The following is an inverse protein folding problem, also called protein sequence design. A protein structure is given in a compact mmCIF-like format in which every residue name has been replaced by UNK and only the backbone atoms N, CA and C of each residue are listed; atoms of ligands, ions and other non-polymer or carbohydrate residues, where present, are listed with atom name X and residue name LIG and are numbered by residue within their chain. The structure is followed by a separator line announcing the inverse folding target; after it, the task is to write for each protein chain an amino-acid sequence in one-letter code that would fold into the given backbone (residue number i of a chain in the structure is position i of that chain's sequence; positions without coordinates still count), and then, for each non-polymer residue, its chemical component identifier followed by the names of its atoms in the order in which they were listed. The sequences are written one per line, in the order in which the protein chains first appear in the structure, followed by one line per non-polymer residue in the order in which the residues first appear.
data_IF_467767006650
#
_entry.id   IF_467767006650
#
_cell.length_a   1.000
_cell.length_b   1.000
_cell.length_c   1.000
_cell.angle_alpha   90.00
_cell.angle_beta   90.00
_cell.angle_gamma   90.00
#
_symmetry.space_group_name_H-M   'P 1'
#
loop_
_entity.id
_entity.type
_entity.pdbx_description
1 polymer ?
#
# COMPACT_ATOMS: atom_id res chain seq x y z
N UNK A 1 11.71 24.64 11.50
CA UNK A 1 12.32 23.40 12.32
C UNK A 1 11.44 22.39 11.67
N UNK A 2 10.23 22.26 11.62
CA UNK A 2 9.06 21.06 11.23
C UNK A 2 9.32 20.71 10.07
N UNK A 3 9.97 21.34 8.64
CA UNK A 3 10.21 21.28 7.54
C UNK A 3 11.18 20.94 7.09
N UNK A 4 12.56 21.35 7.89
CA UNK A 4 13.69 20.32 7.24
C UNK A 4 14.12 19.17 7.88
N UNK A 5 13.15 18.69 9.15
CA UNK A 5 13.00 17.25 9.39
C UNK A 5 12.38 16.51 9.02
N UNK A 6 11.53 17.10 7.91
CA UNK A 6 10.49 15.92 7.32
C UNK A 6 11.16 15.96 5.94
N UNK A 7 11.87 16.76 5.25
CA UNK A 7 12.67 16.66 4.39
C UNK A 7 13.68 15.67 4.40
N UNK A 8 14.56 15.99 5.35
CA UNK A 8 15.51 14.79 5.75
C UNK A 8 15.71 13.61 6.22
N UNK A 9 13.95 13.31 6.66
CA UNK A 9 13.86 12.43 6.81
C UNK A 9 13.16 11.23 5.81
N UNK A 10 12.50 11.96 4.32
CA UNK A 10 12.07 11.64 3.50
C UNK A 10 13.22 11.09 2.53
N UNK A 11 14.39 11.51 2.76
CA UNK A 11 16.06 10.87 1.99
C UNK A 11 16.33 9.37 2.57
N UNK A 12 15.78 8.68 3.90
CA UNK A 12 16.10 7.76 4.15
C UNK A 12 14.83 6.74 4.12
N UNK A 13 13.73 6.99 4.25
CA UNK A 13 12.47 6.66 3.93
C UNK A 13 13.00 5.18 2.58
N UNK A 14 13.24 5.37 1.36
CA UNK A 14 13.75 4.70 0.72
C UNK A 14 14.61 3.21 1.59
N UNK A 15 15.26 3.47 2.17
CA UNK A 15 16.69 2.72 3.41
C UNK A 15 16.07 1.84 4.56
N UNK A 16 14.70 2.84 5.09
CA UNK A 16 14.22 2.56 5.73
C UNK A 16 13.23 1.68 5.57
N UNK A 17 12.12 1.84 4.91
CA UNK A 17 11.24 0.77 4.32
C UNK A 17 11.41 -0.71 4.50
N UNK A 18 12.40 -1.31 3.52
CA UNK A 18 12.85 -2.74 3.44
C UNK A 18 13.24 -2.89 5.21
N UNK A 19 14.00 -2.49 5.67
CA UNK A 19 14.12 -2.94 7.45
C UNK A 19 12.97 -2.82 7.78
N UNK A 20 11.91 -1.72 7.93
CA UNK A 20 10.72 -1.78 8.90
C UNK A 20 9.75 -3.46 8.45
N UNK A 21 10.11 -3.82 7.01
CA UNK A 21 8.88 -4.66 6.88
C UNK A 21 9.56 -5.95 6.89
N UNK A 22 10.91 -6.01 7.32
CA UNK A 22 11.55 -7.26 7.65
C UNK A 22 11.81 -7.57 9.38
N UNK A 23 11.08 -6.11 9.71
CA UNK A 23 10.72 -6.50 11.34
C UNK A 23 9.30 -6.51 11.84
N UNK A 24 8.72 -6.28 10.83
CA UNK A 24 6.77 -6.83 10.92
C UNK A 24 6.59 -8.37 10.67
N UNK A 25 7.20 -9.17 10.91
CA UNK A 25 7.83 -10.58 11.60
C UNK A 25 7.26 -10.58 13.14
N UNK A 26 7.28 -9.61 13.55
CA UNK A 26 7.21 -9.60 15.16
C UNK A 26 5.95 -9.68 15.06
N UNK A 27 5.37 -10.86 16.07
CA UNK A 27 3.76 -11.17 16.55
C UNK A 27 3.38 -10.14 17.61
N UNK A 28 4.01 -9.89 18.50
CA UNK A 28 3.74 -8.80 19.88
C UNK A 28 3.18 -7.41 19.23
N UNK A 29 1.94 -7.18 19.60
CA UNK A 29 0.50 -6.65 19.05
C UNK A 29 1.61 -5.09 19.33
N UNK A 30 1.84 -5.05 20.34
CA UNK A 30 2.51 -3.33 20.80
C UNK A 30 3.55 -3.13 19.76
N UNK A 31 4.37 -3.90 19.81
CA UNK A 31 5.80 -3.80 18.69
C UNK A 31 5.25 -3.86 17.22
N UNK A 32 4.43 -4.65 16.90
CA UNK A 32 3.83 -4.52 15.26
C UNK A 32 2.89 -3.02 15.41
N UNK A 33 2.43 -2.64 16.18
CA UNK A 33 1.68 -1.10 15.62
C UNK A 33 2.66 -0.09 15.48
N UNK A 34 3.63 -0.36 16.66
CA UNK A 34 4.88 1.16 16.23
C UNK A 34 5.46 1.19 15.24
N UNK A 35 5.70 -0.44 14.48
CA UNK A 35 6.55 -0.70 13.43
C UNK A 35 4.96 -0.11 12.36
N UNK A 36 3.82 -0.30 12.45
CA UNK A 36 2.85 0.00 11.27
C UNK A 36 2.78 1.26 11.57
N UNK A 37 2.77 2.39 12.49
CA UNK A 37 2.48 3.63 12.82
C UNK A 37 4.04 4.28 11.87
N UNK A 38 5.26 3.57 12.41
CA UNK A 38 6.05 4.35 11.50
C UNK A 38 6.27 4.37 10.45
N UNK A 39 5.85 2.95 9.59
CA UNK A 39 5.83 2.87 7.70
C UNK A 39 4.58 3.43 7.53
N UNK A 40 3.49 4.05 8.13
CA UNK A 40 2.39 4.51 7.40
C UNK A 40 2.87 6.07 7.72
N UNK A 41 3.98 6.86 8.87
CA UNK A 41 4.24 7.82 8.86
C UNK A 41 5.07 8.11 7.62
N UNK A 42 6.25 7.62 7.58
CA UNK A 42 7.08 7.19 6.42
C UNK A 42 6.39 7.90 5.33
N UNK A 43 5.60 7.08 4.85
CA UNK A 43 5.15 7.00 3.65
C UNK A 43 4.24 8.17 3.29
N UNK A 44 3.93 9.11 4.39
CA UNK A 44 3.61 10.11 4.04
C UNK A 44 4.63 11.43 3.29
N UNK A 45 5.92 11.30 3.37
CA UNK A 45 6.78 11.66 3.23
C UNK A 45 7.68 12.54 1.81
N UNK A 46 7.28 10.77 1.38
CA UNK A 46 7.97 10.76 0.02
C UNK A 46 7.06 9.87 -0.84
N UNK A 47 6.73 10.28 -2.43
CA UNK A 47 5.87 9.65 -3.06
C UNK A 47 6.41 7.71 -2.98
N UNK A 48 5.20 6.98 -3.22
CA UNK A 48 5.53 5.47 -3.12
C UNK A 48 6.31 5.09 -4.04
N UNK A 49 6.55 5.58 -5.11
CA UNK A 49 8.00 5.46 -6.30
C UNK A 49 8.70 5.62 -5.68
N UNK A 50 9.32 5.30 -4.42
CA UNK A 50 10.33 5.85 -4.36
C UNK A 50 10.90 4.46 -3.04
N UNK A 51 9.88 3.75 -2.88
CA UNK A 51 9.65 2.56 -2.28
C UNK A 51 8.62 1.49 -2.29
N UNK A 52 8.62 1.59 -3.46
CA UNK A 52 7.73 0.42 -4.33
C UNK A 52 8.73 -0.99 -3.90
N UNK A 53 10.00 -1.00 -4.38
CA UNK A 53 11.01 -2.47 -4.27
C UNK A 53 10.69 -3.01 -2.86
N UNK A 54 10.98 -1.81 -2.32
CA UNK A 54 10.90 -2.61 -0.79
C UNK A 54 9.21 -3.20 -0.30
N UNK A 55 8.60 -2.47 -1.09
CA UNK A 55 6.93 -2.82 -0.96
C UNK A 55 6.97 -4.64 -1.43
N UNK A 56 7.59 -4.90 -2.82
CA UNK A 56 7.70 -5.77 -3.94
C UNK A 56 8.53 -6.96 -2.41
N UNK A 57 9.64 -6.46 -2.13
CA UNK A 57 10.72 -7.19 -0.92
C UNK A 57 9.91 -7.93 0.55
N UNK A 58 8.56 -7.16 0.45
CA UNK A 58 8.01 -7.39 1.56
C UNK A 58 6.97 -8.40 1.53
N UNK A 59 6.41 -8.62 0.00
CA UNK A 59 5.56 -8.94 -0.03
C UNK A 59 5.96 -10.67 -0.74
N UNK A 60 7.01 -10.84 -1.04
CA UNK A 60 7.62 -12.11 -1.28
C UNK A 60 8.79 -12.61 0.07
N UNK A 61 8.18 -12.23 0.73
CA UNK A 61 9.19 -12.95 2.41
C UNK A 61 8.64 -13.83 2.42
N UNK A 62 9.70 -15.17 2.69
CA UNK A 62 9.49 -16.43 3.35
C UNK A 62 8.06 -16.33 4.54
N UNK A 63 8.20 -15.61 5.51
CA UNK A 63 7.31 -15.51 6.69
C UNK A 63 5.63 -14.70 6.39
N UNK A 64 4.76 -15.76 6.67
CA UNK A 64 3.56 -14.87 6.30
C UNK A 64 3.12 -13.96 7.33
N UNK A 65 3.80 -13.71 8.36
CA UNK A 65 3.35 -12.47 8.90
C UNK A 65 4.25 -11.12 8.55
N UNK A 66 4.75 -11.48 7.98
CA UNK A 66 5.69 -9.78 6.88
C UNK A 66 5.11 -10.19 5.58
N UNK A 67 4.55 -10.82 5.07
CA UNK A 67 3.42 -10.83 3.56
C UNK A 67 2.41 -10.32 3.98
N UNK A 68 1.36 -10.70 4.86
CA UNK A 68 0.17 -10.54 5.47
C UNK A 68 0.69 -8.81 5.85
N UNK A 69 0.87 -8.16 7.04
CA UNK A 69 1.61 -7.03 7.15
C UNK A 69 1.85 -6.08 6.27
N UNK A 70 2.66 -6.36 5.25
CA UNK A 70 2.96 -5.45 4.05
C UNK A 70 1.82 -5.05 2.72
N UNK A 71 1.13 -6.52 2.60
CA UNK A 71 -0.66 -6.35 1.86
C UNK A 71 -1.28 -5.34 2.91
N UNK A 72 -1.22 -5.30 3.95
CA UNK A 72 -2.14 -4.81 5.05
C UNK A 72 -1.79 -2.98 4.68
N UNK A 73 -0.25 -2.74 4.99
CA UNK A 73 0.53 -1.58 4.84
C UNK A 73 0.06 -0.54 3.22
N UNK A 74 -0.37 -1.85 2.53
CA UNK A 74 -0.83 -1.51 0.99
C UNK A 74 -2.27 -0.86 1.12
N UNK A 75 -2.73 -1.84 1.76
CA UNK A 75 -4.38 -1.26 1.77
C UNK A 75 -4.41 -0.02 2.40
N UNK A 76 -4.04 0.64 3.86
CA UNK A 76 -3.49 1.54 4.30
C UNK A 76 -3.25 2.65 3.31
N UNK A 77 -2.00 2.32 2.88
CA UNK A 77 -1.99 3.42 1.68
C UNK A 77 -2.54 4.30 0.82
N UNK A 78 -2.88 2.60 -0.32
CA UNK A 78 -3.67 3.17 -1.31
C UNK A 78 -5.24 3.91 -0.96
N UNK A 79 -5.65 3.01 -0.09
CA UNK A 79 -6.99 3.68 0.88
C UNK A 79 -7.03 5.21 0.93
N UNK A 80 -5.67 6.20 1.00
CA UNK A 80 -5.78 7.21 1.12
C UNK A 80 -5.53 7.85 -0.10
N UNK A 81 -5.53 7.53 -1.15
CA UNK A 81 -5.12 7.83 -2.81
C UNK A 81 -7.10 7.70 -2.88
N UNK A 82 -6.16 8.76 -4.45
CA UNK A 82 -7.87 8.50 -5.11
C UNK A 82 -6.86 8.66 -7.18
N UNK A 83 -8.23 8.60 -7.94
CA UNK A 83 -7.55 8.46 -9.14
C UNK A 83 -6.64 9.87 -9.49
N UNK A 84 -6.78 11.09 -8.71
CA UNK A 84 -5.70 11.76 -9.40
C UNK A 84 -4.15 11.66 -8.49
N UNK A 85 -4.33 11.22 -7.37
CA UNK A 85 -3.01 10.99 -6.35
C UNK A 85 -2.30 10.07 -6.39
N UNK A 86 -3.09 8.65 -6.92
CA UNK A 86 -2.40 7.54 -7.44
C UNK A 86 -1.06 6.96 -8.15
N UNK A 87 -0.13 6.85 -7.52
CA UNK A 87 1.22 6.42 -8.40
C UNK A 87 1.12 5.30 -9.14
N UNK A 88 0.44 5.52 -9.91
CA UNK A 88 0.15 4.56 -10.97
C UNK A 88 1.60 3.60 -11.41
N UNK A 89 2.67 3.81 -11.57
CA UNK A 89 3.81 3.27 -12.03
C UNK A 89 4.36 2.09 -10.71
N UNK A 90 3.94 2.66 -9.06
CA UNK A 90 4.06 1.58 -8.37
C UNK A 90 3.25 0.71 -7.96
N UNK A 91 2.39 0.72 -8.35
CA UNK A 91 0.85 -0.05 -8.27
C UNK A 91 0.66 -1.34 -9.51
N UNK A 92 1.11 -0.77 -10.85
CA UNK A 92 1.61 -1.63 -11.68
C UNK A 92 2.88 -2.91 -11.00
N UNK A 93 3.74 -2.37 -10.23
CA UNK A 93 5.05 -2.90 -9.70
C UNK A 93 4.96 -4.30 -9.13
N UNK A 94 3.44 -3.78 -8.03
CA UNK A 94 2.68 -4.48 -7.01
C UNK A 94 2.12 -5.33 -7.44
N UNK A 95 1.25 -5.43 -8.20
CA UNK A 95 -0.07 -6.08 -8.40
C UNK A 95 0.20 -7.45 -8.72
N UNK A 96 1.46 -7.83 -9.31
CA UNK A 96 1.75 -9.59 -9.90
C UNK A 96 2.26 -10.10 -7.96
N UNK A 97 2.64 -9.45 -7.78
CA UNK A 97 2.95 -10.14 -5.85
C UNK A 97 1.51 -10.28 -5.31
N UNK A 98 0.42 -8.92 -5.38
CA UNK A 98 -0.47 -8.80 -4.50
C UNK A 98 -1.66 -9.94 -5.44
N UNK A 99 -1.85 -10.73 -6.34
CA UNK A 99 -2.28 -12.04 -6.85
C UNK A 99 -2.15 -12.80 -6.41
N UNK A 100 -0.45 -13.09 -6.37
CA UNK A 100 0.07 -14.51 -5.66
C UNK A 100 -0.10 -14.12 -4.44
N UNK A 101 -0.52 -13.44 -3.29
CA UNK A 101 -0.62 -13.47 -2.30
C UNK A 101 -2.29 -13.66 -1.92
N UNK A 102 -3.17 -12.92 -2.64
CA UNK A 102 -4.26 -13.85 -2.52
C UNK A 102 -4.03 -15.07 -2.71
N UNK A 103 -3.48 -16.13 -3.30
CA UNK A 103 -3.71 -17.57 -3.54
C UNK A 103 -2.85 -18.01 -2.68
N UNK A 104 -2.39 -17.44 -1.29
CA UNK A 104 -1.47 -17.60 -0.41
C UNK A 104 -2.07 -18.94 0.20
N UNK A 105 -0.81 -19.94 0.76
CA UNK A 105 -1.48 -21.09 1.81
C UNK A 105 -2.02 -20.45 3.14
N UNK A 106 -1.77 -19.25 3.66
CA UNK A 106 -2.16 -18.96 4.68
C UNK A 106 -3.08 -17.86 4.34
N UNK A 107 -4.65 -18.50 5.75
CA UNK A 107 -5.54 -17.34 5.32
C UNK A 107 -4.95 -15.75 5.94
N UNK A 108 -4.67 -15.36 6.95
CA UNK A 108 -4.34 -14.37 6.79
C UNK A 108 -3.23 -13.53 5.80
N UNK A 109 -2.75 -13.93 5.35
CA UNK A 109 -1.80 -13.74 3.95
C UNK A 109 -2.59 -13.30 2.58
N UNK A 110 -4.16 -13.93 2.75
CA UNK A 110 -5.28 -14.06 1.25
C UNK A 110 -6.20 -12.54 2.06
N UNK A 111 -6.83 -12.70 2.83
CA UNK A 111 -7.32 -11.72 3.41
C UNK A 111 -7.25 -10.51 3.31
N UNK A 112 -5.61 -9.95 3.78
CA UNK A 112 -4.78 -8.70 3.73
C UNK A 112 -4.49 -8.20 2.17
N UNK A 113 -4.33 -9.65 1.35
CA UNK A 113 -4.27 -9.06 -0.16
C UNK A 113 -5.39 -8.88 -0.95
N UNK A 114 -6.59 -9.51 -0.57
CA UNK A 114 -8.21 -8.89 -1.14
C UNK A 114 -8.18 -7.33 -0.43
N UNK A 115 -8.18 -7.41 0.82
CA UNK A 115 -8.09 -5.67 1.29
C UNK A 115 -7.05 -4.97 0.52
N UNK A 116 -5.95 -5.31 0.20
CA UNK A 116 -4.81 -4.78 -0.82
C UNK A 116 -5.64 -4.19 -2.40
N UNK A 117 -5.73 -5.26 -2.57
CA UNK A 117 -6.29 -5.18 -4.20
C UNK A 117 -7.65 -4.28 -3.73
N UNK A 118 -8.32 -4.67 -3.07
CA UNK A 118 -10.14 -3.40 -2.84
C UNK A 118 -9.71 -2.05 -2.97
N UNK A 119 -8.28 -1.55 -2.20
CA UNK A 119 -7.85 -0.37 -1.94
C UNK A 119 -7.41 0.23 -3.41
N UNK A 120 -6.70 -1.17 -3.84
CA UNK A 120 -6.10 -0.49 -5.56
C UNK A 120 -7.69 -0.27 -6.53
N UNK A 121 -8.25 -1.13 -6.36
CA UNK A 121 -9.65 -1.09 -6.87
C UNK A 121 -10.15 0.33 -7.08
N UNK A 122 -10.56 0.63 -5.57
CA UNK A 122 -10.53 2.27 -5.08
C UNK A 122 -9.95 3.13 -5.59
N UNK A 123 -8.69 2.99 -5.80
CA UNK A 123 -7.91 4.05 -5.91
C UNK A 123 -7.60 4.45 -7.55
N UNK A 124 -7.71 3.28 -8.58
CA UNK A 124 -7.28 3.33 -9.54
C UNK A 124 -8.04 3.09 -10.58
N UNK A 125 -9.20 2.97 -10.22
CA UNK A 125 -10.87 2.51 -10.70
C UNK A 125 -10.90 1.13 -11.18
N UNK A 126 -12.23 0.78 -11.77
CA UNK A 126 -12.87 -0.20 -12.63
C UNK A 126 -11.86 -0.83 -13.36
N UNK A 127 -11.69 0.37 -14.61
CA UNK A 127 -11.17 -0.33 -15.71
C UNK A 127 -9.63 -0.86 -15.59
N UNK A 128 -9.11 0.49 -15.01
CA UNK A 128 -7.72 -0.01 -14.42
C UNK A 128 -7.02 -1.27 -13.46
N UNK A 129 -8.70 -1.28 -12.87
CA UNK A 129 -8.06 -2.28 -11.88
C UNK A 129 -8.58 -3.96 -12.32
N UNK A 130 -9.03 -3.78 -13.61
CA UNK A 130 -9.12 -5.38 -14.51
C UNK A 130 -8.48 -5.36 -14.79
N UNK A 131 -7.57 -4.36 -15.83
CA UNK A 131 -6.16 -4.84 -16.67
C UNK A 131 -5.08 -5.33 -15.29
N UNK A 132 -5.05 -4.71 -14.04
CA UNK A 132 -3.96 -5.16 -13.23
C UNK A 132 -4.20 -6.46 -13.22
N UNK A 133 -5.87 -7.05 -12.29
CA UNK A 133 -5.88 -8.19 -11.88
C UNK A 133 -6.16 -9.27 -12.69
N UNK A 134 -6.24 -9.29 -14.20
CA UNK A 134 -6.20 -10.14 -15.16
C UNK A 134 -7.25 -11.05 -15.07
N UNK A 135 -6.48 -12.22 -15.28
CA UNK A 135 -7.66 -13.74 -14.77
C UNK A 135 -7.99 -13.64 -13.56
N UNK A 136 -7.93 -13.01 -12.29
CA UNK A 136 -8.53 -12.95 -10.65
C UNK A 136 -9.56 -12.02 -10.93
N UNK A 137 -10.02 -10.85 -12.81
CA UNK A 137 -11.47 -10.31 -12.35
C UNK A 137 -12.68 -11.30 -12.71
N UNK A 138 -12.47 -12.43 -13.60
CA UNK A 138 -12.88 -13.47 -13.78
C UNK A 138 -13.42 -14.60 -12.88
N UNK A 139 -12.37 -14.46 -11.30
CA UNK A 139 -12.69 -15.40 -10.36
C UNK A 139 -13.75 -14.23 -9.51
N UNK A 140 -15.21 -15.20 -9.43
CA UNK A 140 -16.37 -14.75 -8.99
C UNK A 140 -15.97 -14.79 -7.16
N UNK A 141 -15.54 -15.74 -6.93
CA UNK A 141 -15.25 -16.20 -5.26
C UNK A 141 -14.28 -14.80 -4.97
N UNK A 142 -12.93 -14.87 -5.43
CA UNK A 142 -12.21 -13.65 -4.97
C UNK A 142 -12.74 -12.32 -5.58
N UNK A 143 -12.96 -12.09 -6.88
CA UNK A 143 -13.99 -10.73 -6.74
C UNK A 143 -14.63 -10.44 -5.88
N UNK A 144 -15.47 -11.23 -5.07
CA UNK A 144 -16.69 -11.06 -3.83
C UNK A 144 -15.92 -10.86 -2.80
N UNK A 145 -15.09 -11.26 -2.22
CA UNK A 145 -13.96 -11.08 -1.25
C UNK A 145 -13.44 -9.45 -1.61
N UNK A 146 -13.14 -8.87 -2.88
CA UNK A 146 -12.81 -8.07 -3.10
C UNK A 146 -13.68 -6.97 -2.96
N UNK A 147 -15.13 -6.81 -3.48
CA UNK A 147 -15.99 -6.46 -3.66
C UNK A 147 -16.45 -5.92 -1.91
N UNK A 148 -16.51 -6.95 -1.09
CA UNK A 148 -16.65 -6.49 0.42
C UNK A 148 -15.77 -6.00 1.05
N UNK A 149 -14.49 -6.25 0.99
CA UNK A 149 -13.21 -5.14 1.26
C UNK A 149 -13.14 -3.88 0.99
N UNK A 150 -14.01 -3.32 -0.45
CA UNK A 150 -13.88 -2.19 -1.05
C UNK A 150 -15.10 -1.04 -0.63
N UNK A 151 -15.84 -2.20 0.09
CA UNK A 151 -17.27 -1.44 0.74
C UNK A 151 -16.74 -0.75 2.26
N UNK A 152 -16.13 -1.99 2.66
CA UNK A 152 -15.35 -1.34 3.99
C UNK A 152 -14.39 -0.36 3.92
N UNK A 153 -13.70 -0.33 2.68
CA UNK A 153 -12.48 0.86 2.82
C UNK A 153 -13.51 2.24 2.46
N UNK A 154 -13.97 1.42 1.70
CA UNK A 154 -14.97 2.89 1.22
C UNK A 154 -15.47 3.90 2.54
N UNK A 155 -15.79 2.61 3.40
CA UNK A 155 -16.85 3.32 4.64
C UNK A 155 -15.87 3.95 5.65
N UNK A 156 -14.56 3.14 5.50
CA UNK A 156 -13.73 3.95 6.67
C UNK A 156 -12.69 5.18 5.79
N UNK A 157 -12.43 4.88 4.89
CA UNK A 157 -12.01 6.50 3.95
C UNK A 157 -12.69 7.13 3.25
N UNK A 158 -13.66 6.95 3.13
CA UNK A 158 -14.54 7.89 1.95
C UNK A 158 -13.83 7.94 0.45
N UNK A 159 -14.50 8.65 -0.44
CA UNK A 159 -13.91 8.60 -2.04
C UNK A 159 -13.15 9.40 -2.03
N UNK A 160 -12.37 10.44 -1.36
CA UNK A 160 -11.47 11.34 -1.90
C UNK A 160 -10.38 10.85 -1.15
N UNK A 161 -8.89 11.24 -2.28
CA UNK A 161 -7.52 11.29 -1.11
C UNK A 161 -7.68 12.28 -0.50
N UNK A 162 -6.72 11.79 0.63
CA UNK A 162 -6.56 12.53 2.15
C UNK A 162 -5.96 13.34 2.06
N UNK A 163 -5.81 14.42 3.10
CA UNK A 163 -5.55 15.74 2.58
C UNK A 163 -3.54 15.91 2.31
N UNK A 164 -2.72 14.39 3.83
CA UNK A 164 -1.66 14.34 3.43
C UNK A 164 -1.20 13.92 2.19
N UNK A 165 -2.08 13.50 1.70
CA UNK A 165 -1.38 12.82 0.08
C UNK A 165 -1.40 13.57 -0.58
N UNK A 166 -2.79 14.62 -0.80
CA UNK A 166 -2.48 15.76 -1.77
C UNK A 166 -1.48 16.76 -1.41
N UNK A 167 -1.22 16.69 -0.17
CA UNK A 167 -0.15 17.98 -0.04
C UNK A 167 1.39 17.10 -0.29
N UNK A 168 1.70 16.10 -0.35
CA UNK A 168 2.40 15.36 -0.92
C UNK A 168 2.85 15.51 -2.28
N UNK A 169 1.82 15.10 -2.95
CA UNK A 169 1.93 15.30 -4.81
C UNK A 169 1.87 16.62 -5.04
N UNK A 170 1.32 17.41 -4.36
CA UNK A 170 1.52 19.32 -4.65
C UNK A 170 2.72 19.95 -4.63
N UNK A 171 3.70 18.96 -3.25
CA UNK A 171 5.16 19.14 -2.84
C UNK A 171 5.76 18.96 -4.50
N UNK A 172 5.51 17.92 -4.74
CA UNK A 172 6.34 16.97 -5.64
C UNK A 172 6.33 18.64 -6.97
N UNK A 173 5.16 18.57 -7.68
CA UNK A 173 5.19 19.19 -8.61
C UNK A 173 6.11 20.89 -8.43
N UNK A 174 6.70 21.64 -7.02
CA UNK A 174 7.37 22.36 -7.03
C UNK A 174 8.62 21.70 -6.89
N UNK A 175 9.17 20.94 -7.02
CA UNK A 175 10.15 20.38 -6.73
C UNK A 175 10.89 20.26 -8.33
N UNK A 176 10.05 19.82 -9.01
CA UNK A 176 10.11 20.14 -10.71
C UNK A 176 10.27 21.08 -11.58
N UNK A 177 10.40 22.20 -10.62
CA UNK A 177 10.65 23.48 -11.66
C UNK A 177 11.62 24.34 -10.88
N UNK A 178 12.63 23.36 -10.45
CA UNK A 178 14.26 24.23 -10.18
C UNK A 178 15.49 23.46 -10.57
#
# INVERSE_FOLDING_TARGET
MALSMRTDFAGMVPKLMPIAFDKLKEKKAVLRNELVDLCDAAATTISFENYADAVCGGLTKPNPQTRAQTALFISRLLSRHDPTTVPVGAVKQIAPDLIKCSSDADAEVREAAFRAMAAVLRCVGEPAAKRLFGELWEDKIKMAKITESFEKIREEYGDKAAPEIVRLHSKVAKQTVR
#
